data_IF_113302080209
#
_entry.id   IF_113302080209
#
_cell.length_a   1.000
_cell.length_b   1.000
_cell.length_c   1.000
_cell.angle_alpha   90.00
_cell.angle_beta   90.00
_cell.angle_gamma   90.00
#
_symmetry.space_group_name_H-M   'P 1'
#
loop_
_entity.id
_entity.type
_entity.pdbx_description
1 polymer ?
#
# COMPACT_ATOMS: atom_id res chain seq x y z
N UNK A 1 -8.73 1.27 -13.14
CA UNK A 1 -8.75 1.97 -12.08
C UNK A 1 -9.09 1.36 -10.57
N UNK A 2 -10.81 1.13 -10.38
CA UNK A 2 -11.43 0.66 -9.41
C UNK A 2 -10.98 -1.14 -9.01
N UNK A 3 -10.84 -1.45 -10.06
CA UNK A 3 -9.88 -2.99 -9.82
C UNK A 3 -8.64 -3.45 -9.06
N UNK A 4 -7.86 -2.27 -9.59
CA UNK A 4 -6.60 -1.85 -8.92
C UNK A 4 -6.45 -1.35 -7.94
N UNK A 5 -7.64 -0.39 -7.37
CA UNK A 5 -7.62 0.59 -5.67
C UNK A 5 -8.26 -0.95 -5.08
N UNK A 6 -8.92 -1.82 -5.61
CA UNK A 6 -9.69 -2.95 -4.75
C UNK A 6 -8.85 -4.09 -4.30
N UNK A 7 -7.97 -4.10 -5.45
CA UNK A 7 -6.56 -5.26 -5.29
C UNK A 7 -5.41 -4.22 -4.32
N UNK A 8 -5.02 -3.25 -3.98
CA UNK A 8 -4.11 -2.52 -3.31
C UNK A 8 -5.23 -3.01 -2.07
N UNK A 9 -6.04 -2.80 -1.78
CA UNK A 9 -7.20 -2.35 -0.53
C UNK A 9 -6.85 -4.08 0.12
N UNK A 10 -7.35 -4.97 -0.28
CA UNK A 10 -7.27 -6.58 -0.11
C UNK A 10 -5.84 -6.27 0.83
N UNK A 11 -5.01 -6.21 -0.58
CA UNK A 11 -3.53 -6.65 -0.21
C UNK A 11 -2.70 -6.03 1.22
N UNK A 12 -3.16 -4.45 1.03
CA UNK A 12 -2.89 -3.45 2.09
C UNK A 12 -4.08 -4.96 3.80
N UNK A 13 -5.08 -4.76 4.14
CA UNK A 13 -5.74 -5.38 4.60
C UNK A 13 -4.86 -6.73 4.67
N UNK A 14 -4.37 -7.32 4.60
CA UNK A 14 -4.07 -9.46 4.68
C UNK A 14 -2.69 -8.65 5.26
N UNK A 15 -1.71 -7.80 4.61
CA UNK A 15 -0.70 -7.20 5.90
C UNK A 15 -0.89 -6.85 7.05
N UNK A 16 -1.97 -6.18 7.10
CA UNK A 16 -2.44 -5.41 8.69
C UNK A 16 -3.13 -6.43 9.04
N UNK A 17 -4.06 -7.46 8.79
CA UNK A 17 -4.15 -8.55 9.48
C UNK A 17 -3.28 -9.30 9.93
N UNK A 18 -2.24 -9.70 9.23
CA UNK A 18 -0.58 -10.27 9.85
C UNK A 18 -0.02 -9.52 10.92
N UNK A 19 0.15 -8.48 10.83
CA UNK A 19 0.73 -7.61 11.93
C UNK A 19 -0.22 -7.88 13.16
N UNK A 20 -1.51 -7.89 12.81
CA UNK A 20 -2.41 -8.06 14.46
C UNK A 20 -2.14 -9.48 14.96
N UNK A 21 -1.84 -10.50 14.44
CA UNK A 21 -1.44 -11.60 14.80
C UNK A 21 -0.28 -11.95 15.00
N UNK A 22 1.09 -11.08 14.57
CA UNK A 22 2.45 -10.74 15.56
C UNK A 22 2.33 -10.12 16.63
N UNK A 23 1.91 -8.87 16.70
CA UNK A 23 1.70 -8.63 17.51
C UNK A 23 0.61 -9.04 18.75
N UNK A 24 -0.02 -10.23 18.40
CA UNK A 24 -0.66 -10.87 19.49
C UNK A 24 0.57 -11.90 19.87
N UNK A 25 1.59 -12.63 18.99
CA UNK A 25 2.74 -13.63 19.26
C UNK A 25 3.07 -12.37 20.27
N UNK A 26 3.73 -11.67 19.88
CA UNK A 26 5.02 -10.75 20.79
C UNK A 26 4.48 -10.20 22.52
N UNK A 27 2.88 -9.95 22.34
CA UNK A 27 2.33 -9.86 23.71
C UNK A 27 2.06 -11.48 24.40
N UNK A 28 1.81 -12.07 24.09
CA UNK A 28 1.89 -13.83 24.47
C UNK A 28 3.55 -13.96 25.15
N UNK A 29 4.17 -13.78 23.79
CA UNK A 29 5.29 -14.03 24.36
C UNK A 29 6.26 -13.43 25.55
N UNK A 30 5.41 -12.15 25.71
CA UNK A 30 5.92 -11.00 26.45
C UNK A 30 5.72 -11.02 28.25
N UNK A 31 4.28 -12.05 28.19
CA UNK A 31 3.72 -12.41 29.04
C UNK A 31 3.86 -13.80 30.20
N UNK A 32 4.70 -14.58 29.05
CA UNK A 32 5.31 -16.19 29.28
C UNK A 32 6.38 -15.42 30.58
N UNK A 33 7.10 -14.29 30.74
CA UNK A 33 8.13 -13.95 31.09
C UNK A 33 9.03 -15.26 31.44
N UNK A 34 9.32 -15.79 29.92
CA UNK A 34 10.28 -16.79 29.37
C UNK A 34 11.46 -16.24 28.88
N UNK A 35 12.82 -15.54 29.21
CA UNK A 35 13.35 -15.17 28.26
C UNK A 35 14.16 -15.48 27.16
N UNK A 36 13.72 -16.70 26.82
CA UNK A 36 13.73 -17.13 25.23
C UNK A 36 12.71 -16.81 24.60
N UNK A 37 11.77 -17.03 25.11
CA UNK A 37 10.20 -16.18 24.43
C UNK A 37 10.36 -14.78 23.86
N UNK A 38 11.05 -13.96 25.30
CA UNK A 38 11.21 -12.68 24.45
C UNK A 38 12.57 -12.37 23.61
N UNK A 39 13.13 -13.22 23.32
CA UNK A 39 14.22 -13.28 22.15
C UNK A 39 13.75 -13.56 21.13
N UNK A 40 12.62 -13.82 20.77
CA UNK A 40 11.27 -14.23 19.72
C UNK A 40 10.91 -13.34 18.95
N UNK A 41 10.63 -12.29 20.17
CA UNK A 41 9.94 -11.43 19.53
C UNK A 41 10.33 -10.33 19.11
N UNK A 42 12.20 -10.34 18.81
CA UNK A 42 12.71 -9.92 17.55
C UNK A 42 12.77 -9.73 16.46
N UNK A 43 12.65 -11.15 16.41
CA UNK A 43 12.08 -11.74 14.45
C UNK A 43 10.59 -11.56 14.24
N UNK A 44 9.92 -10.96 14.79
CA UNK A 44 8.07 -11.02 14.92
C UNK A 44 8.00 -9.49 14.77
N UNK A 45 8.77 -8.37 15.47
CA UNK A 45 9.26 -6.89 15.27
C UNK A 45 9.99 -6.59 14.30
N UNK A 46 10.66 -7.08 13.61
CA UNK A 46 11.01 -7.37 12.57
C UNK A 46 10.29 -7.28 11.31
N UNK A 47 9.35 -8.38 11.09
CA UNK A 47 8.63 -8.92 10.35
C UNK A 47 7.13 -7.52 10.75
N UNK A 48 6.56 -7.15 11.43
CA UNK A 48 5.93 -5.91 11.16
C UNK A 48 6.79 -4.82 11.17
N UNK A 49 7.68 -4.43 10.97
CA UNK A 49 8.60 -3.60 10.51
C UNK A 49 8.05 -3.43 8.96
N UNK A 50 8.73 -4.51 8.28
CA UNK A 50 8.92 -4.85 6.84
C UNK A 50 7.46 -4.91 6.33
N UNK A 51 6.55 -5.27 6.80
CA UNK A 51 4.84 -4.88 6.48
C UNK A 51 4.43 -3.79 6.98
N UNK A 52 4.79 -2.77 7.44
CA UNK A 52 4.50 -1.58 7.36
C UNK A 52 5.42 -0.56 6.27
N UNK A 53 6.51 -1.11 6.10
CA UNK A 53 7.12 -0.39 4.43
C UNK A 53 6.61 -1.50 3.49
N UNK A 54 6.17 -2.48 3.71
CA UNK A 54 4.95 -2.59 2.30
C UNK A 54 3.59 -1.78 2.33
N UNK A 55 3.20 -1.94 3.06
CA UNK A 55 1.79 -1.12 3.34
C UNK A 55 1.91 0.82 3.01
N UNK A 56 3.16 0.64 3.18
CA UNK A 56 3.81 2.21 2.77
C UNK A 56 3.78 2.38 1.21
N UNK A 57 4.90 1.49 0.56
CA UNK A 57 4.98 1.14 -0.72
C UNK A 57 3.58 0.99 -1.44
N UNK A 58 2.31 0.10 -0.83
CA UNK A 58 1.69 0.14 -1.88
C UNK A 58 0.61 0.95 -1.72
N UNK A 59 0.62 2.11 -0.60
CA UNK A 59 -0.14 3.56 -0.96
C UNK A 59 0.60 4.49 -1.47
N UNK A 60 1.93 4.33 -1.90
CA UNK A 60 2.86 5.11 -2.45
C UNK A 60 2.26 4.69 -4.40
N UNK A 61 2.42 3.66 -4.67
CA UNK A 61 1.78 3.42 -5.66
C UNK A 61 0.07 3.52 -6.11
N UNK A 62 -0.34 3.27 -5.23
CA UNK A 62 -2.09 3.77 -5.21
C UNK A 62 -1.96 5.04 -5.67
N UNK A 63 -1.25 6.10 -4.66
CA UNK A 63 -1.20 7.56 -4.77
C UNK A 63 -0.74 7.93 -6.72
N UNK A 64 0.23 7.26 -6.99
CA UNK A 64 0.91 7.90 -8.31
C UNK A 64 0.10 7.04 -9.35
N UNK A 65 -0.29 5.87 -9.28
CA UNK A 65 -1.20 5.71 -9.94
C UNK A 65 -2.96 6.32 -10.15
N UNK A 66 -3.14 6.73 -9.01
CA UNK A 66 -4.05 7.37 -9.60
C UNK A 66 -3.79 9.27 -10.10
N UNK A 67 -2.75 9.90 -9.28
CA UNK A 67 -2.35 11.09 -10.15
C UNK A 67 -2.08 10.82 -12.02
N UNK A 68 -1.39 9.88 -11.78
CA UNK A 68 -1.25 9.40 -13.45
C UNK A 68 -2.72 8.95 -13.77
N UNK A 69 -3.50 8.70 -13.17
CA UNK A 69 -5.09 8.35 -14.53
C UNK A 69 -5.64 9.68 -14.24
N UNK A 70 -5.78 10.69 -13.27
CA UNK A 70 -6.17 12.36 -13.58
C UNK A 70 -5.61 12.90 -14.44
N UNK A 71 -4.15 12.73 -14.61
CA UNK A 71 -3.80 13.33 -15.80
C UNK A 71 -3.60 13.25 -17.46
N UNK A 72 -3.35 11.71 -17.45
CA UNK A 72 -4.08 10.83 -18.77
C UNK A 72 -5.33 11.36 -19.18
N UNK A 73 -6.62 11.52 -18.26
CA UNK A 73 -8.00 12.47 -18.39
C UNK A 73 -7.87 14.08 -19.13
N UNK A 74 -7.56 14.67 -18.54
CA UNK A 74 -7.23 16.24 -18.69
C UNK A 74 -6.32 16.19 -19.80
N UNK A 75 -5.29 15.56 -20.63
CA UNK A 75 -4.82 15.38 -22.01
C UNK A 75 -5.20 15.17 -22.81
N UNK A 76 -6.33 14.48 -23.10
CA UNK A 76 -7.01 14.20 -24.34
C UNK A 76 -8.16 15.13 -24.77
N UNK A 77 -8.23 16.55 -23.98
CA UNK A 77 -9.22 17.36 -24.19
C UNK A 77 -8.74 18.36 -24.98
N UNK A 78 -7.14 18.07 -24.62
CA UNK A 78 -6.03 19.38 -25.51
C UNK A 78 -6.32 19.32 -26.72
N UNK A 79 -5.89 18.15 -27.24
CA UNK A 79 -5.69 17.88 -28.84
C UNK A 79 -6.44 17.93 -30.00
N UNK A 80 -7.97 18.01 -29.26
CA UNK A 80 -8.70 17.76 -30.17
C UNK A 80 -9.36 19.45 -30.95
N UNK A 81 -8.45 20.43 -30.77
CA UNK A 81 -8.62 21.89 -31.45
C UNK A 81 -7.72 22.30 -31.69
N UNK A 82 -7.00 21.76 -32.51
CA UNK A 82 -6.03 21.98 -33.86
C UNK A 82 -5.80 21.65 -34.61
N UNK A 83 -7.16 21.76 -35.54
CA UNK A 83 -7.34 20.99 -36.88
C UNK A 83 -8.88 21.67 -37.64
N UNK A 84 -8.40 23.19 -37.78
CA UNK A 84 -9.76 24.25 -38.18
C UNK A 84 -9.05 25.65 -38.42
N UNK A 85 -8.29 25.87 -39.23
CA UNK A 85 -7.49 26.65 -39.60
C UNK A 85 -7.15 27.33 -41.02
N UNK A 86 -7.86 26.40 -42.45
CA UNK A 86 -7.17 27.14 -43.37
C UNK A 86 -8.55 27.11 -44.33
N UNK A 87 -9.49 28.28 -44.57
CA UNK A 87 -10.50 28.63 -45.90
C UNK A 87 -10.45 29.77 -45.91
N UNK A 88 -10.21 30.90 -46.18
CA UNK A 88 -10.60 31.94 -47.34
C UNK A 88 -9.75 33.09 -47.29
#
# INVERSE_FOLDING_TARGET
MWANFSGTFRKVQTVLDRNRSLIQQVNDNHQSRIPDNMAKNVPLIQEINHNISTVSSLYSDLSSNFVSSYHHRNGKDADGRRDGGNKA
#
